data_IF_482690637472
#
_entry.id   IF_482690637472
#
_cell.length_a   1.000
_cell.length_b   1.000
_cell.length_c   1.000
_cell.angle_alpha   90.00
_cell.angle_beta   90.00
_cell.angle_gamma   90.00
#
_symmetry.space_group_name_H-M   'P 1'
#
loop_
_entity.id
_entity.type
_entity.pdbx_description
1 polymer ?
#
# COMPACT_ATOMS: atom_id res chain seq x y z
N UNK A 1 -16.12 -0.36 -30.26
CA UNK A 1 -15.86 1.57 -30.06
C UNK A 1 -14.87 1.55 -28.80
N UNK A 2 -15.66 0.47 -27.59
CA UNK A 2 -15.23 0.74 -25.76
C UNK A 2 -13.62 0.36 -25.75
N UNK A 3 -12.67 -0.53 -26.35
CA UNK A 3 -10.84 -0.48 -26.82
C UNK A 3 -10.49 1.14 -27.41
N UNK A 4 -11.06 1.62 -27.98
CA UNK A 4 -10.59 2.75 -28.46
C UNK A 4 -10.72 3.89 -27.69
N UNK A 5 -11.22 3.87 -26.88
CA UNK A 5 -11.81 5.23 -25.88
C UNK A 5 -10.86 5.06 -24.78
N UNK A 6 -10.72 3.59 -24.32
CA UNK A 6 -9.87 3.49 -23.44
C UNK A 6 -8.57 3.99 -23.66
N UNK A 7 -7.75 3.49 -24.81
CA UNK A 7 -6.50 3.67 -25.60
C UNK A 7 -6.00 5.59 -25.83
N UNK A 8 -7.37 5.93 -25.83
CA UNK A 8 -7.08 7.69 -26.46
C UNK A 8 -7.42 8.31 -24.79
N UNK A 9 -8.01 7.74 -23.82
CA UNK A 9 -7.64 8.34 -22.37
C UNK A 9 -6.55 8.06 -21.64
N UNK A 10 -5.75 6.28 -21.83
CA UNK A 10 -4.56 6.32 -21.54
C UNK A 10 -3.01 7.22 -21.77
N UNK A 11 -3.47 7.16 -23.49
CA UNK A 11 -2.47 8.45 -23.85
C UNK A 11 -3.23 9.80 -23.41
N UNK A 12 -3.63 10.24 -23.18
CA UNK A 12 -4.42 11.59 -22.77
C UNK A 12 -4.05 11.72 -21.34
N UNK A 13 -4.04 10.62 -20.40
CA UNK A 13 -3.71 10.61 -19.13
C UNK A 13 -1.90 11.11 -19.27
N UNK A 14 -1.08 9.98 -20.43
CA UNK A 14 0.00 10.77 -20.20
C UNK A 14 0.53 11.67 -20.74
N UNK A 15 -0.25 12.62 -21.32
CA UNK A 15 -0.23 14.03 -21.97
C UNK A 15 -0.51 15.10 -21.06
N UNK A 16 -1.52 14.53 -20.20
CA UNK A 16 -1.61 15.61 -18.98
C UNK A 16 -0.68 15.49 -17.33
N UNK A 17 -0.07 14.57 -17.45
CA UNK A 17 1.25 14.24 -16.75
C UNK A 17 2.00 14.72 -17.70
N UNK A 18 2.55 15.28 -18.77
CA UNK A 18 3.56 15.60 -19.42
C UNK A 18 3.89 17.12 -19.27
N UNK A 19 2.48 17.75 -19.39
CA UNK A 19 2.34 19.10 -19.03
C UNK A 19 2.66 19.42 -17.59
N UNK A 20 2.62 18.98 -16.42
CA UNK A 20 2.37 19.16 -15.14
C UNK A 20 3.67 18.21 -14.53
N UNK A 21 4.56 17.34 -15.05
CA UNK A 21 6.27 16.87 -15.09
C UNK A 21 7.05 16.83 -15.55
N UNK A 22 7.00 18.22 -16.20
CA UNK A 22 8.63 18.74 -16.27
C UNK A 22 9.47 18.45 -15.09
N UNK A 23 9.54 17.18 -15.40
CA UNK A 23 10.73 16.66 -14.44
C UNK A 23 12.40 17.39 -14.95
N UNK A 24 13.12 18.25 -13.98
CA UNK A 24 14.35 18.78 -14.75
C UNK A 24 14.73 17.53 -15.21
N UNK A 25 15.70 17.35 -16.40
CA UNK A 25 16.31 16.22 -16.96
C UNK A 25 17.46 16.19 -16.08
N UNK A 26 17.67 14.98 -14.93
CA UNK A 26 18.88 14.25 -14.44
C UNK A 26 17.84 13.74 -13.79
N UNK A 27 17.36 12.35 -13.56
CA UNK A 27 16.19 11.40 -12.99
C UNK A 27 17.89 10.59 -11.99
N UNK A 28 18.11 11.47 -11.26
CA UNK A 28 19.19 10.25 -10.24
C UNK A 28 18.21 8.94 -10.00
N UNK A 29 18.86 8.10 -9.43
CA UNK A 29 18.68 6.60 -9.29
C UNK A 29 17.82 6.74 -7.99
N UNK A 30 17.72 7.01 -7.12
CA UNK A 30 17.26 7.88 -6.33
C UNK A 30 15.77 8.52 -6.07
N UNK A 31 15.27 9.32 -7.45
CA UNK A 31 13.99 9.28 -7.56
C UNK A 31 13.40 8.01 -8.20
N UNK A 32 13.80 7.20 -8.63
CA UNK A 32 13.17 5.84 -9.18
C UNK A 32 12.58 5.67 -8.34
N UNK A 33 13.90 5.04 -7.05
CA UNK A 33 13.14 4.29 -5.72
C UNK A 33 12.14 4.96 -5.33
N UNK A 34 12.19 6.27 -4.77
CA UNK A 34 11.49 7.16 -4.20
C UNK A 34 9.97 6.51 -4.91
N UNK A 35 9.55 6.70 -5.83
CA UNK A 35 8.54 6.72 -6.82
C UNK A 35 8.13 5.33 -7.01
N UNK A 36 8.95 4.07 -7.06
CA UNK A 36 8.55 3.29 -6.37
C UNK A 36 7.95 2.61 -5.29
N UNK A 37 8.68 2.96 -4.42
CA UNK A 37 8.25 2.70 -2.98
C UNK A 37 6.72 3.66 -2.25
N UNK A 38 6.72 4.80 -2.92
CA UNK A 38 5.46 5.40 -2.77
C UNK A 38 4.70 4.67 -3.49
N UNK A 39 4.99 3.85 -5.08
CA UNK A 39 3.74 3.23 -5.23
C UNK A 39 3.24 1.72 -4.37
N UNK A 40 3.92 1.41 -3.73
CA UNK A 40 4.05 0.42 -3.16
C UNK A 40 3.59 0.39 -1.82
N UNK A 41 3.62 2.10 -1.24
CA UNK A 41 3.26 2.36 0.04
C UNK A 41 1.41 2.48 0.03
N UNK A 42 1.48 3.07 -1.20
CA UNK A 42 -0.28 3.05 -2.00
C UNK A 42 -0.89 2.20 -2.34
N UNK A 43 -0.25 0.65 -2.71
CA UNK A 43 -0.79 -0.57 -2.59
C UNK A 43 -0.69 -0.80 -1.60
N UNK A 44 0.23 -0.58 -0.29
CA UNK A 44 -0.16 -1.82 0.57
C UNK A 44 -1.34 -0.43 1.27
N UNK A 45 -1.96 0.55 1.13
CA UNK A 45 -2.93 1.41 1.60
C UNK A 45 -2.52 1.55 2.73
N UNK A 46 -1.28 1.80 3.28
CA UNK A 46 -0.90 2.26 4.92
C UNK A 46 -1.14 2.73 5.79
N UNK A 47 -1.37 4.57 4.94
CA UNK A 47 -2.06 5.74 5.30
C UNK A 47 -3.86 5.01 5.93
N UNK A 48 -4.70 4.76 5.46
CA UNK A 48 -5.96 4.29 6.38
C UNK A 48 -5.97 3.17 7.37
N UNK A 49 -4.74 2.43 6.78
CA UNK A 49 -4.09 1.06 8.13
C UNK A 49 -3.97 1.85 9.52
N UNK A 50 -2.84 3.00 9.09
CA UNK A 50 -2.69 3.32 10.15
C UNK A 50 -3.58 4.42 11.15
N UNK A 51 -4.50 5.20 10.13
CA UNK A 51 -5.47 5.54 11.31
C UNK A 51 -6.42 5.03 11.66
N UNK A 52 -7.02 3.85 11.27
CA UNK A 52 -7.87 3.48 11.93
C UNK A 52 -7.12 2.03 12.73
N UNK A 53 -6.82 0.60 12.07
CA UNK A 53 -6.39 -0.24 12.92
C UNK A 53 -5.22 0.23 13.51
N UNK A 54 -4.31 1.00 13.44
CA UNK A 54 -3.21 1.18 14.40
C UNK A 54 -3.52 2.06 15.71
N UNK A 55 -4.69 2.83 15.58
CA UNK A 55 -5.47 3.99 16.43
C UNK A 55 -5.87 2.77 17.50
N UNK A 56 -6.75 1.95 16.67
CA UNK A 56 -7.84 0.89 17.87
C UNK A 56 -6.34 -0.69 18.45
N UNK A 57 -5.27 -0.78 17.77
CA UNK A 57 -4.17 -1.94 18.64
C UNK A 57 -3.73 -0.59 19.44
N UNK A 58 -3.19 0.55 19.16
CA UNK A 58 -2.85 1.19 20.86
C UNK A 58 -3.76 1.59 21.90
N UNK A 59 -5.32 1.92 21.53
CA UNK A 59 -5.94 1.56 22.44
C UNK A 59 -5.90 0.26 23.39
N UNK A 60 -6.64 -1.11 22.47
CA UNK A 60 -6.31 -2.08 23.08
C UNK A 60 -4.95 -2.79 23.93
N UNK A 61 -4.03 -2.09 23.29
CA UNK A 61 -2.71 -2.72 24.22
C UNK A 61 -2.43 -1.51 25.15
N UNK A 62 -3.42 -0.57 25.22
CA UNK A 62 -3.24 -0.05 27.10
C UNK A 62 -4.37 -0.72 27.95
N UNK A 63 -5.65 -1.46 27.67
CA UNK A 63 -6.18 -2.34 28.28
C UNK A 63 -5.71 -2.88 29.44
N UNK A 64 -4.91 -3.33 29.68
CA UNK A 64 -4.14 -4.50 30.58
C UNK A 64 -2.97 -3.73 31.35
N UNK A 65 -2.67 -2.60 31.01
CA UNK A 65 -1.77 -1.55 32.07
C UNK A 65 -2.58 -1.38 33.04
N UNK A 66 -2.50 -1.49 34.60
CA UNK A 66 -2.87 -1.00 35.62
C UNK A 66 -1.81 -0.49 36.15
N UNK A 67 -0.40 -0.84 36.18
CA UNK A 67 0.48 0.14 36.91
C UNK A 67 1.57 0.19 36.03
N UNK A 68 2.54 1.32 35.90
CA UNK A 68 3.53 1.78 35.20
C UNK A 68 4.71 0.24 35.72
N UNK A 69 4.86 -0.56 36.33
CA UNK A 69 5.38 -1.84 37.01
C UNK A 69 5.45 -2.88 36.09
N UNK A 70 4.10 -2.80 35.15
CA UNK A 70 3.58 -3.48 33.65
C UNK A 70 4.05 -3.71 32.82
N UNK A 71 4.90 -2.36 32.40
CA UNK A 71 5.70 -2.15 31.29
C UNK A 71 7.03 -3.14 31.57
N UNK A 72 7.04 -4.14 31.60
CA UNK A 72 7.97 -5.28 31.44
C UNK A 72 8.82 -5.02 29.65
N UNK A 73 9.77 -5.09 30.00
CA UNK A 73 10.69 -5.46 28.45
C UNK A 73 9.74 -6.77 27.33
N UNK A 74 9.49 -7.58 28.43
CA UNK A 74 8.47 -8.62 28.12
C UNK A 74 6.97 -8.40 27.40
N UNK A 75 6.44 -7.49 27.96
CA UNK A 75 5.72 -6.72 27.55
C UNK A 75 5.73 -5.64 26.32
N UNK A 76 6.52 -4.95 26.04
CA UNK A 76 7.00 -3.88 24.77
C UNK A 76 7.28 -5.30 23.63
N UNK A 77 7.99 -5.71 23.68
CA UNK A 77 8.32 -6.92 22.91
C UNK A 77 7.21 -7.41 22.41
N UNK A 78 6.22 -8.01 23.25
CA UNK A 78 4.49 -8.54 22.92
C UNK A 78 3.91 -7.95 21.82
N UNK A 79 3.75 -6.22 22.42
CA UNK A 79 3.06 -5.30 21.74
C UNK A 79 3.98 -4.84 20.66
N UNK A 80 4.70 -4.69 20.36
CA UNK A 80 5.61 -4.55 19.04
C UNK A 80 5.37 -5.49 18.38
N UNK A 81 5.02 -7.36 18.69
CA UNK A 81 5.20 -8.49 17.76
C UNK A 81 3.33 -8.36 17.61
N UNK A 82 2.18 -8.19 17.88
CA UNK A 82 1.50 -7.82 17.82
C UNK A 82 0.92 -6.76 16.97
N UNK A 83 1.77 -5.52 16.94
CA UNK A 83 1.94 -4.33 15.90
C UNK A 83 2.35 -4.88 14.52
N UNK A 84 3.38 -5.69 14.70
CA UNK A 84 4.02 -6.20 13.34
C UNK A 84 2.76 -6.94 12.47
N UNK A 85 2.44 -8.16 13.33
CA UNK A 85 1.47 -9.38 12.75
C UNK A 85 0.40 -8.70 12.41
N UNK A 86 -0.47 -7.62 12.96
CA UNK A 86 -1.57 -7.04 12.60
C UNK A 86 -1.30 -6.37 11.55
N UNK A 87 -0.30 -5.36 11.39
CA UNK A 87 0.19 -4.47 9.89
C UNK A 87 0.44 -5.53 8.95
N UNK A 88 0.85 -6.61 9.23
CA UNK A 88 1.22 -7.28 7.93
C UNK A 88 -0.49 -8.40 7.45
N UNK A 89 -1.27 -8.60 8.31
CA UNK A 89 -2.50 -9.48 7.84
C UNK A 89 -2.98 -8.23 7.29
N UNK A 90 -2.98 -6.57 7.43
CA UNK A 90 -3.88 -5.75 6.79
C UNK A 90 -3.43 -5.57 5.68
N UNK A 91 -1.96 -5.85 5.58
CA UNK A 91 -1.39 -5.59 3.75
C UNK A 91 -1.84 -7.12 3.17
N UNK A 92 -1.99 -8.32 3.52
CA UNK A 92 -2.40 -9.17 2.99
C UNK A 92 -3.63 -9.30 2.52
N UNK A 93 -4.63 -8.71 3.28
CA UNK A 93 -5.92 -8.63 3.11
C UNK A 93 -6.48 -7.95 2.00
N UNK A 94 -5.48 -6.20 2.04
CA UNK A 94 -6.03 -5.21 0.69
C UNK A 94 -5.25 -5.50 -0.28
N UNK A 95 -3.93 -6.84 -0.29
CA UNK A 95 -3.29 -7.20 -1.00
C UNK A 95 -4.12 -8.00 -1.98
N UNK A 96 -4.45 -9.23 -1.57
CA UNK A 96 -5.73 -10.29 -1.60
C UNK A 96 -6.77 -9.16 -2.76
N UNK A 97 -7.30 -8.29 -2.01
CA UNK A 97 -8.30 -7.78 -2.47
C UNK A 97 -7.92 -7.14 -3.93
N UNK A 98 -6.83 -6.04 -3.79
CA UNK A 98 -6.67 -5.63 -4.93
C UNK A 98 -6.06 -6.71 -6.40
N UNK A 99 -5.35 -7.69 -5.61
CA UNK A 99 -4.95 -9.46 -6.69
C UNK A 99 -6.46 -9.51 -7.52
N UNK A 100 -7.65 -9.79 -6.81
CA UNK A 100 -9.14 -10.42 -7.27
C UNK A 100 -9.65 -9.40 -7.94
N UNK A 101 -9.52 -8.13 -7.13
CA UNK A 101 -10.14 -7.34 -7.57
C UNK A 101 -10.03 -6.46 -9.32
N UNK A 102 -8.91 -7.11 -9.76
CA UNK A 102 -7.86 -6.51 -10.75
C UNK A 102 -8.64 -6.18 -11.85
N UNK A 103 -9.47 -7.06 -12.30
CA UNK A 103 -10.53 -6.72 -13.68
C UNK A 103 -11.38 -5.54 -13.39
N UNK A 104 -12.04 -5.90 -12.09
CA UNK A 104 -13.06 -4.65 -11.88
C UNK A 104 -12.46 -3.46 -11.37
N UNK A 105 -11.39 -3.35 -10.76
CA UNK A 105 -10.77 -2.07 -10.74
C UNK A 105 -10.52 -1.44 -11.90
N UNK A 106 -9.96 -2.25 -12.90
CA UNK A 106 -9.47 -1.23 -14.03
C UNK A 106 -10.82 -0.64 -14.41
N UNK A 107 -12.17 -0.59 -14.04
CA UNK A 107 -13.32 -0.08 -14.51
C UNK A 107 -13.65 1.03 -13.38
N UNK A 108 -13.79 0.45 -12.46
CA UNK A 108 -14.15 1.65 -11.70
C UNK A 108 -13.17 2.31 -11.18
N UNK A 109 -11.73 1.84 -11.28
CA UNK A 109 -11.05 2.70 -10.49
C UNK A 109 -9.52 2.67 -11.24
N UNK A 110 -9.36 3.01 -12.16
CA UNK A 110 -8.26 2.93 -13.47
C UNK A 110 -7.39 3.20 -12.53
N UNK A 111 -6.82 4.04 -11.84
CA UNK A 111 -5.76 4.80 -11.07
C UNK A 111 -5.37 3.43 -10.05
N UNK A 112 -6.02 2.64 -9.71
CA UNK A 112 -5.43 2.01 -9.32
C UNK A 112 -4.43 1.45 -9.03
N UNK A 113 -2.96 1.10 -8.21
CA UNK A 113 -2.24 0.90 -9.09
C UNK A 113 -1.83 -0.47 -9.48
N UNK A 114 -2.28 -1.39 -9.24
CA UNK A 114 -2.18 -2.90 -10.33
C UNK A 114 -3.06 -2.49 -11.65
N UNK A 115 -4.21 -1.73 -11.92
CA UNK A 115 -4.68 -1.49 -12.46
C UNK A 115 -4.26 -0.06 -13.31
N UNK A 116 -2.99 0.77 -13.52
CA UNK A 116 -2.75 1.59 -13.65
C UNK A 116 -1.63 1.06 -14.20
N UNK A 117 -0.90 0.10 -13.82
CA UNK A 117 0.20 -0.69 -14.67
C UNK A 117 1.38 0.11 -13.57
N UNK A 118 1.64 0.81 -12.20
CA UNK A 118 2.19 1.34 -11.41
C UNK A 118 3.56 0.53 -10.90
N UNK A 119 2.79 -0.50 -10.76
CA UNK A 119 3.06 -1.53 -10.08
C UNK A 119 2.59 -2.80 -10.49
N UNK A 120 3.99 -3.86 -10.88
CA UNK A 120 3.78 -4.86 -11.81
C UNK A 120 3.11 -5.95 -11.03
N UNK A 121 2.05 -6.48 -11.63
CA UNK A 121 1.16 -7.79 -11.00
C UNK A 121 2.13 -9.13 -10.24
N UNK A 122 2.91 -9.16 -10.79
CA UNK A 122 4.38 -10.45 -9.97
C UNK A 122 4.50 -9.24 -8.50
N UNK A 123 4.94 -7.98 -8.40
CA UNK A 123 5.10 -7.21 -7.30
C UNK A 123 4.28 -7.89 -6.56
N UNK A 124 2.77 -7.37 -6.81
CA UNK A 124 1.60 -7.18 -5.99
C UNK A 124 1.60 -9.05 -5.56
N UNK A 125 1.90 -9.51 -6.45
CA UNK A 125 1.89 -11.25 -5.38
C UNK A 125 2.75 -11.26 -4.82
N UNK A 126 4.08 -10.83 -4.90
CA UNK A 126 5.03 -10.88 -4.09
C UNK A 126 5.00 -10.66 -2.88
N UNK A 127 4.55 -9.19 -2.73
CA UNK A 127 4.05 -8.20 -1.56
C UNK A 127 2.91 -8.98 -0.71
N UNK A 128 2.44 -9.33 -1.56
CA UNK A 128 0.97 -10.12 -0.30
C UNK A 128 1.14 -11.77 0.15
N UNK A 129 2.05 -12.13 -0.72
CA UNK A 129 2.51 -13.61 -0.44
C UNK A 129 3.94 -13.83 0.60
N UNK A 130 4.42 -12.54 1.22
CA UNK A 130 5.09 -12.33 1.74
C UNK A 130 4.42 -11.86 3.22
N UNK A 131 3.57 -10.52 3.15
CA UNK A 131 2.93 -10.55 4.34
C UNK A 131 2.44 -11.72 5.06
N UNK A 132 2.28 -12.53 3.92
CA UNK A 132 1.38 -14.07 4.78
C UNK A 132 1.96 -14.92 5.51
N UNK A 133 3.91 -15.04 5.13
CA UNK A 133 4.59 -15.72 5.88
C UNK A 133 5.34 -15.37 7.07
N UNK A 134 5.34 -13.87 7.45
CA UNK A 134 5.57 -13.62 8.40
C UNK A 134 4.89 -13.22 10.10
#
# INVERSE_FOLDING_TARGET
MYKRLIQTRCCRSKAFDNENTALPGNQSFTSLILLKLIAVYKFCRFLPILLGTGSAVLSMSLLPIEMISDLSPAYIVAVLKAVIAMVLSNIFVSGINSLYDIEIDKINKPHSVLASGELSLSAGVAITTLSAIT
#
